data_IF_178391041794
#
_entry.id   IF_178391041794
#
_cell.length_a   1.000
_cell.length_b   1.000
_cell.length_c   1.000
_cell.angle_alpha   90.00
_cell.angle_beta   90.00
_cell.angle_gamma   90.00
#
_symmetry.space_group_name_H-M   'P 1'
#
loop_
_entity.id
_entity.type
_entity.pdbx_description
1 polymer ?
#
# COMPACT_ATOMS: atom_id res chain seq x y z
N UNK A 1 -1.20 -1.89 23.96
CA UNK A 1 -1.21 -2.33 22.91
C UNK A 1 -0.17 -1.99 21.57
N UNK A 2 0.45 -2.88 21.25
CA UNK A 2 1.43 -3.29 19.63
C UNK A 2 0.45 -2.50 18.92
N UNK A 3 1.21 -1.84 18.02
CA UNK A 3 1.10 -1.72 16.91
C UNK A 3 1.87 -2.53 15.97
N UNK A 4 1.13 -2.79 14.19
CA UNK A 4 1.39 -3.77 13.86
C UNK A 4 0.87 -2.66 12.39
N UNK A 5 2.01 -3.13 10.92
CA UNK A 5 1.75 -2.83 9.57
C UNK A 5 1.40 -3.97 9.17
N UNK A 6 0.15 -4.10 8.61
CA UNK A 6 -0.07 -4.71 7.70
C UNK A 6 -0.45 -4.19 6.45
N UNK A 7 1.14 -4.53 5.37
CA UNK A 7 1.67 -4.52 4.29
C UNK A 7 0.89 -5.29 2.78
N UNK A 8 -0.09 -4.74 2.24
CA UNK A 8 -0.62 -5.82 1.28
C UNK A 8 -0.28 -5.55 -0.24
N UNK A 9 0.42 -6.81 -0.16
CA UNK A 9 1.49 -7.32 -1.85
C UNK A 9 0.70 -8.10 -2.70
N UNK A 10 0.41 -7.88 -3.83
CA UNK A 10 0.02 -8.33 -5.01
C UNK A 10 0.32 -7.96 -6.47
N UNK A 11 0.54 -9.10 -7.37
CA UNK A 11 1.13 -8.88 -8.66
C UNK A 11 0.31 -7.85 -9.00
N UNK A 12 0.99 -7.10 -9.95
CA UNK A 12 -0.09 -5.60 -10.43
C UNK A 12 -0.36 -6.54 -10.94
N UNK A 13 -1.88 -6.12 -12.14
CA UNK A 13 -2.87 -6.58 -12.84
C UNK A 13 -2.25 -6.08 -14.32
N UNK A 14 -1.70 -7.11 -15.70
CA UNK A 14 -1.15 -6.84 -16.69
C UNK A 14 -2.04 -5.79 -17.36
N UNK A 15 -3.27 -6.14 -17.42
CA UNK A 15 -4.68 -5.33 -17.55
C UNK A 15 -5.51 -5.04 -17.05
N UNK A 16 -6.58 -4.17 -16.51
CA UNK A 16 -7.86 -3.63 -15.97
C UNK A 16 -8.51 -4.86 -15.36
N UNK A 17 -8.93 -4.87 -13.93
CA UNK A 17 -9.63 -6.09 -13.69
C UNK A 17 -11.64 -5.69 -14.28
N UNK A 18 -12.20 -6.61 -14.85
CA UNK A 18 -13.63 -6.27 -14.62
C UNK A 18 -14.16 -5.64 -13.49
N UNK A 19 -15.34 -5.02 -13.90
CA UNK A 19 -16.03 -4.39 -12.38
C UNK A 19 -16.41 -5.28 -11.94
N UNK A 20 -17.05 -6.46 -11.89
CA UNK A 20 -16.98 -7.70 -11.26
C UNK A 20 -16.07 -7.57 -10.13
N UNK A 21 -15.19 -8.45 -10.86
CA UNK A 21 -13.86 -8.68 -10.81
C UNK A 21 -13.36 -7.63 -9.36
N UNK A 22 -12.97 -6.19 -9.90
CA UNK A 22 -12.71 -5.77 -8.90
C UNK A 22 -13.97 -5.32 -7.16
N UNK A 23 -15.17 -5.39 -7.85
CA UNK A 23 -16.16 -5.35 -6.92
C UNK A 23 -15.96 -6.45 -5.79
N UNK A 24 -15.92 -7.53 -6.79
CA UNK A 24 -15.32 -8.89 -5.24
C UNK A 24 -14.74 -8.45 -4.65
N UNK A 25 -13.20 -7.50 -5.01
CA UNK A 25 -12.22 -8.01 -3.88
C UNK A 25 -12.42 -6.33 -3.14
N UNK A 26 -13.01 -5.43 -3.53
CA UNK A 26 -13.55 -4.55 -2.89
C UNK A 26 -14.06 -4.91 -1.92
N UNK A 27 -15.50 -5.87 -2.05
CA UNK A 27 -16.55 -6.03 -0.70
C UNK A 27 -16.30 -7.01 -0.05
N UNK A 28 -14.47 -7.71 0.08
CA UNK A 28 -13.93 -8.54 1.29
C UNK A 28 -12.96 -7.08 2.08
N UNK A 29 -12.61 -5.82 1.27
CA UNK A 29 -11.88 -4.98 2.08
C UNK A 29 -12.87 -4.28 2.88
N UNK A 30 -14.03 -4.35 2.33
CA UNK A 30 -15.06 -3.38 3.39
C UNK A 30 -15.46 -3.96 4.04
N UNK A 31 -15.57 -5.33 4.08
CA UNK A 31 -16.15 -6.28 4.81
C UNK A 31 -15.34 -6.07 6.21
N UNK A 32 -13.46 -6.21 5.95
CA UNK A 32 -12.61 -6.23 6.73
C UNK A 32 -12.62 -4.98 7.58
N UNK A 33 -12.98 -3.67 6.96
CA UNK A 33 -13.11 -2.44 7.60
C UNK A 33 -14.19 -2.36 8.68
N UNK A 34 -15.02 -2.88 8.34
CA UNK A 34 -16.74 -2.74 8.91
C UNK A 34 -16.09 -3.17 10.70
N UNK A 35 -15.69 -4.79 10.31
CA UNK A 35 -15.47 -5.74 11.42
C UNK A 35 -14.12 -4.84 12.40
N UNK A 36 -12.88 -4.81 11.53
CA UNK A 36 -12.04 -4.05 12.52
C UNK A 36 -12.35 -3.00 12.97
N UNK A 37 -12.69 -2.05 12.21
CA UNK A 37 -13.58 -0.49 12.48
C UNK A 37 -14.15 -0.60 13.30
N UNK A 38 -15.38 -1.66 13.92
CA UNK A 38 -16.41 -1.65 15.25
C UNK A 38 -15.15 -1.96 16.01
N UNK A 39 -14.27 -2.93 16.00
CA UNK A 39 -13.10 -3.77 17.15
C UNK A 39 -12.56 -2.15 17.45
N UNK A 40 -12.58 -1.41 16.98
CA UNK A 40 -11.73 0.24 17.12
C UNK A 40 -9.97 -0.08 17.19
N UNK A 41 -9.35 -1.45 16.09
CA UNK A 41 -8.14 -1.64 15.89
C UNK A 41 -7.87 -1.20 14.73
N UNK A 42 -8.66 -0.53 13.71
CA UNK A 42 -7.61 0.41 12.98
C UNK A 42 -7.19 1.66 13.43
N UNK A 43 -5.86 1.59 13.54
CA UNK A 43 -5.30 3.27 13.26
C UNK A 43 -5.11 3.85 12.21
N UNK A 44 -5.07 3.35 11.02
CA UNK A 44 -4.49 4.13 9.86
C UNK A 44 -4.90 2.76 8.65
N UNK A 45 -4.77 3.49 7.29
CA UNK A 45 -4.50 3.12 5.71
C UNK A 45 -4.69 3.72 4.99
N UNK A 46 -4.37 2.78 3.98
CA UNK A 46 -4.60 3.63 2.10
C UNK A 46 -4.43 2.54 1.52
N UNK A 47 -5.45 2.37 0.51
CA UNK A 47 -5.12 1.92 -0.88
C UNK A 47 -4.15 2.86 -2.15
N UNK A 48 -3.37 1.94 -2.58
CA UNK A 48 -2.11 3.02 -3.24
C UNK A 48 -2.73 2.91 -4.50
N UNK A 49 -2.26 3.81 -5.42
CA UNK A 49 -2.61 3.55 -7.00
C UNK A 49 -0.95 2.76 -7.38
N UNK A 50 -1.38 2.07 -8.69
CA UNK A 50 -0.31 1.47 -9.19
C UNK A 50 1.14 1.71 -9.44
N UNK A 51 2.45 1.38 -9.32
CA UNK A 51 3.45 1.40 -9.40
C UNK A 51 3.86 2.56 -10.55
N UNK A 52 2.70 2.51 -11.85
CA UNK A 52 3.00 3.68 -12.79
C UNK A 52 2.96 5.06 -12.45
N UNK A 53 2.09 5.22 -11.35
CA UNK A 53 1.94 6.38 -10.43
C UNK A 53 3.11 7.02 -9.40
N UNK A 54 4.14 5.94 -8.95
CA UNK A 54 4.89 6.14 -7.91
C UNK A 54 5.94 6.89 -8.25
N UNK A 55 6.32 7.87 -7.90
CA UNK A 55 7.81 8.52 -8.02
C UNK A 55 9.36 8.24 -6.84
N UNK A 56 10.77 7.49 -6.96
CA UNK A 56 11.40 7.10 -5.93
C UNK A 56 11.96 8.18 -5.66
N UNK A 57 12.06 8.81 -4.75
CA UNK A 57 13.13 9.80 -3.94
C UNK A 57 14.55 9.54 -3.33
N UNK A 58 15.77 9.98 -4.01
CA UNK A 58 16.83 8.88 -3.50
C UNK A 58 17.65 10.18 -3.11
N UNK A 59 18.05 10.03 -1.34
CA UNK A 59 18.56 11.67 -1.55
C UNK A 59 20.66 10.70 -0.98
N UNK A 60 21.67 10.84 -2.68
CA UNK A 60 23.14 10.60 -2.32
C UNK A 60 24.11 11.41 -1.52
N UNK A 61 25.27 11.00 -0.60
CA UNK A 61 25.87 11.71 -0.19
C UNK A 61 25.82 11.73 1.30
N UNK A 62 24.37 10.81 1.76
CA UNK A 62 24.10 11.71 3.31
C UNK A 62 22.59 12.40 3.45
N UNK A 63 21.48 12.03 4.29
CA UNK A 63 20.79 12.47 4.79
C UNK A 63 20.67 14.20 5.10
N UNK A 64 21.77 14.95 5.28
CA UNK A 64 21.96 16.35 5.73
C UNK A 64 23.12 16.88 4.28
N UNK A 65 22.31 17.34 3.46
CA UNK A 65 23.53 18.48 2.70
C UNK A 65 23.13 17.47 1.47
N UNK A 66 22.69 15.86 1.07
CA UNK A 66 22.61 15.06 0.31
C UNK A 66 22.31 15.58 -1.22
N UNK A 67 22.44 15.04 -2.07
CA UNK A 67 21.75 15.69 -3.71
C UNK A 67 21.17 14.45 -3.61
N UNK A 68 19.55 15.25 -4.07
CA UNK A 68 18.58 14.52 -4.73
C UNK A 68 18.30 13.85 -5.86
N UNK A 69 17.83 13.06 -6.12
CA UNK A 69 17.63 12.15 -7.10
C UNK A 69 16.08 11.59 -7.18
N UNK A 70 15.45 11.94 -8.40
CA UNK A 70 14.07 11.50 -8.71
C UNK A 70 14.32 10.83 -9.94
N UNK A 71 13.35 8.72 -9.46
CA UNK A 71 12.67 8.39 -10.50
C UNK A 71 11.51 7.73 -10.89
N UNK A 72 11.16 7.73 -11.92
CA UNK A 72 9.58 7.66 -12.36
C UNK A 72 9.52 5.98 -11.86
N UNK A 73 8.67 5.31 -11.22
CA UNK A 73 8.76 4.36 -10.67
C UNK A 73 8.90 3.53 -9.43
N UNK A 74 8.36 2.89 -8.34
CA UNK A 74 8.46 2.51 -7.35
C UNK A 74 9.55 1.91 -7.10
N UNK A 75 10.11 1.79 -5.76
CA UNK A 75 11.91 1.89 -5.23
C UNK A 75 12.22 0.62 -5.98
N UNK A 76 11.63 -0.31 -5.97
CA UNK A 76 12.17 -1.80 -6.72
C UNK A 76 11.29 -2.27 -7.63
N UNK A 77 11.48 -2.92 -8.58
CA UNK A 77 10.69 -3.55 -9.47
C UNK A 77 10.80 -5.18 -8.88
N UNK A 78 9.68 -5.68 -8.50
CA UNK A 78 9.48 -7.07 -7.29
C UNK A 78 8.32 -7.89 -7.88
N UNK A 79 8.20 -9.22 -7.71
CA UNK A 79 7.01 -10.31 -8.51
C UNK A 79 5.58 -9.12 -8.14
N UNK A 80 5.55 -8.52 -6.81
CA UNK A 80 4.42 -8.42 -6.10
C UNK A 80 4.61 -6.76 -5.50
N UNK A 81 3.87 -6.09 -6.27
CA UNK A 81 3.83 -4.86 -5.69
C UNK A 81 3.17 -4.27 -4.15
N UNK A 82 3.52 -3.14 -3.52
CA UNK A 82 2.61 -2.98 -2.07
C UNK A 82 1.62 -1.97 -2.87
N UNK A 83 0.04 -3.00 -2.91
CA UNK A 83 -0.89 -2.21 -3.70
C UNK A 83 -1.65 -1.03 -1.98
N UNK A 84 -0.97 -1.18 -0.75
CA UNK A 84 -2.03 -0.86 0.15
C UNK A 84 -1.45 -1.29 1.79
N UNK A 85 -2.23 -0.81 2.70
CA UNK A 85 -1.78 -1.14 4.43
C UNK A 85 -2.48 -0.69 5.06
N UNK A 86 -2.54 -1.33 5.87
CA UNK A 86 -3.28 -1.01 7.27
C UNK A 86 -2.51 -0.54 8.45
N UNK A 87 -2.71 0.18 9.46
CA UNK A 87 -2.12 -0.10 11.04
C UNK A 87 -3.06 -0.17 11.53
N UNK A 88 -2.47 -1.51 12.79
CA UNK A 88 -3.46 -1.83 13.46
C UNK A 88 -3.15 -1.71 15.11
N UNK A 89 -3.89 -1.35 15.80
CA UNK A 89 -3.19 -1.59 17.06
C UNK A 89 -3.91 -2.68 18.18
N UNK A 90 -3.39 -3.95 17.88
CA UNK A 90 -4.06 -5.11 18.92
C UNK A 90 -3.03 -5.38 20.10
N UNK A 91 -3.59 -6.83 20.49
CA UNK A 91 -2.78 -7.28 22.34
C UNK A 91 -2.78 -8.18 22.03
#
# INVERSE_FOLDING_TARGET
MPRYAALIYSAEPTTAPSPEQWGAVMAEYMHFGEVAGAAGVIAGGEALQDTGTATTVHVTGGAKGGDVITTDGPFAETKEALGGFYLIDCK
#
